data_IF_358541280662
#
_entry.id   IF_358541280662
#
_cell.length_a   1.000
_cell.length_b   1.000
_cell.length_c   1.000
_cell.angle_alpha   90.00
_cell.angle_beta   90.00
_cell.angle_gamma   90.00
#
_symmetry.space_group_name_H-M   'P 1'
#
loop_
_entity.id
_entity.type
_entity.pdbx_description
1 polymer ?
#
# COMPACT_ATOMS: atom_id res chain seq x y z
N UNK A 1 15.44 -3.85 -33.13
CA UNK A 1 14.21 -4.67 -33.32
C UNK A 1 14.16 -4.10 -32.26
N UNK A 2 13.03 -3.10 -31.74
CA UNK A 2 12.80 -2.64 -30.36
C UNK A 2 12.01 -3.53 -29.86
N UNK A 3 12.01 -4.23 -28.58
CA UNK A 3 11.39 -5.13 -27.46
C UNK A 3 10.77 -4.21 -27.08
N UNK A 4 9.37 -3.34 -27.71
CA UNK A 4 8.58 -2.58 -26.90
C UNK A 4 7.57 -3.13 -25.65
N UNK A 5 7.91 -2.72 -24.51
CA UNK A 5 7.79 -2.65 -23.96
C UNK A 5 5.89 -2.26 -23.60
N UNK A 6 5.07 -3.23 -23.71
CA UNK A 6 3.22 -2.83 -23.80
C UNK A 6 3.48 -2.16 -22.53
N UNK A 7 3.58 -1.09 -22.32
CA UNK A 7 2.94 -0.21 -21.02
C UNK A 7 1.21 -0.52 -20.90
N UNK A 8 1.29 -1.34 -20.30
CA UNK A 8 -0.31 -1.99 -19.97
C UNK A 8 -1.00 -1.33 -19.30
N UNK A 9 -1.43 0.03 -19.55
CA UNK A 9 -2.21 0.75 -19.27
C UNK A 9 -3.49 -0.08 -20.44
N UNK A 10 -4.37 -0.77 -20.08
CA UNK A 10 -5.39 -1.21 -21.08
C UNK A 10 -6.61 -1.75 -20.47
N UNK A 11 -6.46 -2.93 -19.30
CA UNK A 11 -7.36 -3.34 -18.56
C UNK A 11 -7.83 -2.73 -17.26
N UNK A 12 -9.21 -2.27 -16.60
CA UNK A 12 -9.39 -1.50 -15.61
C UNK A 12 -9.23 -2.93 -14.39
N UNK A 13 -8.93 -3.95 -14.08
CA UNK A 13 -8.06 -5.13 -13.41
C UNK A 13 -6.56 -4.84 -13.06
N UNK A 14 -5.76 -4.88 -14.29
CA UNK A 14 -4.79 -4.84 -14.07
C UNK A 14 -4.10 -3.46 -13.54
N UNK A 15 -4.74 -2.06 -13.58
CA UNK A 15 -4.46 -1.25 -13.01
C UNK A 15 -5.15 -1.06 -11.76
N UNK A 16 -5.76 -1.94 -11.19
CA UNK A 16 -6.32 -2.38 -9.74
C UNK A 16 -5.55 -2.86 -8.83
N UNK A 17 -4.82 -4.10 -9.87
CA UNK A 17 -3.49 -5.14 -9.34
C UNK A 17 -2.25 -4.40 -9.41
N UNK A 18 -2.03 -3.00 -9.90
CA UNK A 18 -0.70 -2.39 -9.90
C UNK A 18 -0.62 -1.50 -8.82
N UNK A 19 -2.08 -0.78 -8.68
CA UNK A 19 -1.89 0.62 -7.46
C UNK A 19 -2.19 -0.80 -6.10
N UNK A 20 -3.02 -1.47 -6.32
CA UNK A 20 -2.79 -2.11 -5.12
C UNK A 20 -1.17 -3.24 -4.50
N UNK A 21 -0.25 -3.09 -5.06
CA UNK A 21 1.57 -4.01 -5.44
C UNK A 21 1.82 -2.38 -4.45
N UNK A 22 1.37 -1.66 -4.97
CA UNK A 22 2.12 -0.18 -5.14
C UNK A 22 1.98 0.29 -3.55
N UNK A 23 0.53 -0.11 -3.40
CA UNK A 23 0.19 0.91 -1.81
C UNK A 23 0.32 -0.34 -0.77
N UNK A 24 0.60 -1.88 -1.00
CA UNK A 24 1.51 -2.55 -0.33
C UNK A 24 3.05 -2.22 0.49
N UNK A 25 3.50 -2.14 -1.03
CA UNK A 25 4.86 -1.62 -0.81
C UNK A 25 5.11 -0.41 -0.10
N UNK A 26 4.14 0.59 -0.45
CA UNK A 26 4.36 1.75 0.48
C UNK A 26 3.72 1.53 2.06
N UNK A 27 3.10 1.06 2.62
CA UNK A 27 2.55 0.76 3.81
C UNK A 27 4.05 -0.17 4.40
N UNK A 28 4.60 -1.09 3.49
CA UNK A 28 5.37 -1.56 4.03
C UNK A 28 6.61 -1.10 4.30
N UNK A 29 7.03 -0.13 3.63
CA UNK A 29 8.00 0.80 4.34
C UNK A 29 7.63 1.92 4.89
N UNK A 30 6.60 2.33 4.97
CA UNK A 30 7.01 3.68 5.70
C UNK A 30 5.50 3.35 6.79
N UNK A 31 4.90 2.50 7.49
CA UNK A 31 4.39 2.30 8.19
C UNK A 31 5.13 3.07 9.76
N UNK A 32 3.88 3.50 10.56
CA UNK A 32 2.19 3.73 10.32
C UNK A 32 2.58 5.50 9.54
N UNK A 33 1.52 5.06 8.46
CA UNK A 33 1.33 6.23 7.66
C UNK A 33 -0.19 6.07 7.01
N UNK A 34 -0.43 7.41 6.55
CA UNK A 34 -1.49 8.03 6.62
C UNK A 34 -1.98 7.79 5.08
N UNK A 35 -3.13 7.90 4.83
CA UNK A 35 -4.16 7.65 3.07
C UNK A 35 -3.94 9.02 2.55
N UNK A 36 -3.63 9.93 3.30
CA UNK A 36 -3.49 10.89 2.28
C UNK A 36 -1.80 10.92 1.74
N UNK A 37 -1.19 10.73 3.28
CA UNK A 37 0.66 10.62 2.85
C UNK A 37 1.04 9.38 1.71
N UNK A 38 0.20 8.29 1.53
CA UNK A 38 0.50 7.26 0.79
C UNK A 38 -0.59 7.96 -0.62
N UNK A 39 -1.28 8.44 -0.93
CA UNK A 39 -1.52 9.10 -2.53
C UNK A 39 -0.76 10.36 -2.64
N UNK A 40 0.38 11.13 -1.85
CA UNK A 40 1.60 12.05 -1.68
C UNK A 40 2.36 11.19 -2.34
N UNK A 41 2.77 10.25 -2.33
CA UNK A 41 3.93 9.49 -2.44
C UNK A 41 4.11 8.57 -4.12
N UNK A 42 2.68 8.59 -3.92
CA UNK A 42 2.16 7.10 -5.00
C UNK A 42 1.80 8.02 -6.38
N UNK A 43 1.38 9.36 -6.19
CA UNK A 43 0.75 9.92 -7.22
C UNK A 43 -0.57 9.56 -7.70
N UNK A 44 -1.32 8.67 -6.80
CA UNK A 44 -2.60 7.67 -7.03
C UNK A 44 -3.92 8.63 -6.47
N UNK A 45 -4.70 9.17 -7.18
CA UNK A 45 -5.77 9.85 -6.65
C UNK A 45 -6.25 9.44 -4.98
N UNK A 46 -6.90 10.29 -4.18
CA UNK A 46 -7.56 10.23 -3.14
C UNK A 46 -8.48 9.27 -3.17
N UNK A 47 -10.01 9.21 -4.21
CA UNK A 47 -10.69 8.39 -4.79
C UNK A 47 -10.47 6.79 -4.62
N UNK A 48 -9.12 6.76 -4.74
CA UNK A 48 -8.66 5.17 -5.67
C UNK A 48 -8.01 4.83 -4.35
N UNK A 49 -6.92 5.72 -3.72
CA UNK A 49 -6.16 5.16 -2.03
C UNK A 49 -7.57 5.10 -1.47
N UNK A 50 -8.46 5.61 -1.17
CA UNK A 50 -9.58 5.60 -0.05
C UNK A 50 -10.68 4.45 -0.26
N UNK A 51 -10.59 3.70 -1.99
CA UNK A 51 -10.80 2.26 -2.57
C UNK A 51 -10.49 1.51 -1.72
N UNK A 52 -9.23 1.36 -2.57
CA UNK A 52 -8.27 0.15 -2.12
C UNK A 52 -7.78 -0.06 -1.22
N UNK A 53 -7.41 1.15 0.09
CA UNK A 53 -7.35 0.94 1.79
C UNK A 53 -8.51 0.09 2.27
N UNK A 54 -9.64 0.75 1.79
CA UNK A 54 -10.94 0.55 2.31
C UNK A 54 -11.05 -1.21 2.12
N UNK A 55 -10.65 -1.76 0.99
CA UNK A 55 -10.47 -3.04 0.59
C UNK A 55 -9.25 -4.10 1.24
N UNK A 56 -8.07 -3.20 1.57
CA UNK A 56 -7.63 -4.38 2.40
C UNK A 56 -7.66 -4.00 4.22
N UNK A 57 -8.38 -2.67 4.42
CA UNK A 57 -8.45 -3.13 5.18
C UNK A 57 -9.75 -4.08 5.86
N UNK A 58 -11.21 -4.15 5.29
CA UNK A 58 -11.86 -5.09 5.21
C UNK A 58 -11.33 -6.54 4.52
N UNK A 59 -10.16 -7.06 4.13
CA UNK A 59 -9.67 -7.76 4.25
C UNK A 59 -8.67 -8.39 5.59
N UNK A 60 -8.93 -7.27 6.40
CA UNK A 60 -7.76 -7.37 7.35
C UNK A 60 -6.38 -7.38 7.25
N UNK A 61 -6.31 -6.48 6.09
CA UNK A 61 -4.50 -6.98 5.43
C UNK A 61 -3.61 -5.78 6.61
N UNK A 62 -4.72 -4.53 6.96
CA UNK A 62 -4.48 -3.22 7.29
C UNK A 62 -5.18 -3.13 8.83
N UNK A 63 -4.54 -3.00 9.26
CA UNK A 63 -5.55 -1.97 10.49
C UNK A 63 -4.79 -0.82 11.01
N UNK A 64 -5.84 0.09 11.84
CA UNK A 64 -5.36 1.48 12.46
C UNK A 64 -4.75 1.32 13.60
N UNK A 65 -3.30 2.20 13.29
CA UNK A 65 -2.26 2.22 14.04
C UNK A 65 -2.15 3.83 14.94
N UNK A 66 -3.55 3.94 14.92
CA UNK A 66 -3.80 5.51 15.74
C UNK A 66 -3.73 6.62 15.19
N UNK A 67 -3.50 7.61 15.70
CA UNK A 67 -3.46 9.18 14.79
C UNK A 67 -2.68 9.77 14.66
N UNK A 68 -2.19 10.70 13.89
CA UNK A 68 -1.33 11.29 13.94
C UNK A 68 -1.18 12.28 14.81
N UNK A 69 -0.34 12.44 15.37
CA UNK A 69 -0.18 13.83 17.19
C UNK A 69 -0.56 15.17 16.06
N UNK A 70 -1.29 15.61 17.31
CA UNK A 70 -1.78 17.08 17.05
C UNK A 70 -1.09 18.25 16.84
N UNK A 71 -0.50 18.34 15.65
CA UNK A 71 0.16 19.98 15.04
C UNK A 71 -1.24 20.90 14.32
N UNK A 72 -0.85 21.96 13.69
CA UNK A 72 -1.35 22.69 12.71
C UNK A 72 -1.67 21.66 11.28
N UNK A 73 -3.13 21.43 11.82
CA UNK A 73 -3.76 20.11 10.71
C UNK A 73 -4.68 19.11 10.95
N UNK A 74 -5.42 18.71 10.18
CA UNK A 74 -6.64 17.28 10.42
C UNK A 74 -5.75 16.20 11.34
N UNK A 75 -6.17 16.09 12.20
CA UNK A 75 -5.80 14.72 12.72
C UNK A 75 -6.17 13.66 11.56
N UNK A 76 -5.09 12.60 11.32
CA UNK A 76 -5.49 11.44 10.11
C UNK A 76 -5.15 10.13 10.86
N UNK A 77 -5.67 9.34 10.22
CA UNK A 77 -5.91 7.82 10.38
C UNK A 77 -4.40 7.57 10.32
N UNK A 78 -4.05 6.46 10.71
CA UNK A 78 -2.29 5.85 10.75
C UNK A 78 -2.81 4.55 10.46
N UNK A 79 -2.38 3.69 9.36
CA UNK A 79 -2.18 2.41 8.91
C UNK A 79 -1.01 1.73 9.17
N UNK A 80 -0.95 0.80 9.58
CA UNK A 80 0.18 -0.76 9.46
C UNK A 80 -0.47 -1.93 9.53
N UNK A 81 0.54 -2.78 8.55
CA UNK A 81 0.38 -4.33 8.64
C UNK A 81 -0.08 -4.85 9.85
N UNK A 82 -1.35 -5.77 9.44
CA UNK A 82 -1.96 -6.53 10.75
C UNK A 82 -0.89 -7.84 10.91
N UNK A 83 -0.19 -7.81 11.92
CA UNK A 83 0.68 -8.97 12.02
C UNK A 83 0.02 -10.36 12.23
N UNK A 84 -1.04 -10.23 12.53
CA UNK A 84 -2.42 -11.76 12.93
C UNK A 84 -2.14 -12.22 11.39
N UNK A 85 -2.28 -11.38 10.23
CA UNK A 85 -2.38 -12.71 9.22
C UNK A 85 -1.53 -12.71 7.89
N UNK A 86 -0.46 -12.01 8.39
CA UNK A 86 0.59 -12.45 7.28
C UNK A 86 1.73 -12.97 8.21
N UNK A 87 2.13 -14.19 7.87
CA UNK A 87 3.41 -14.20 8.02
C UNK A 87 4.29 -15.09 7.19
N UNK A 88 5.59 -13.97 7.29
CA UNK A 88 7.10 -14.50 6.53
C UNK A 88 7.83 -15.17 6.82
N UNK A 89 8.40 -16.24 6.10
CA UNK A 89 9.53 -17.08 6.48
C UNK A 89 10.51 -16.71 5.25
N UNK A 90 11.33 -16.92 6.06
CA UNK A 90 12.64 -16.39 4.64
C UNK A 90 13.64 -17.66 5.04
N UNK A 91 14.43 -18.61 4.10
CA UNK A 91 15.48 -19.40 3.82
C UNK A 91 16.46 -18.67 3.57
N UNK A 92 17.60 -18.82 3.86
CA UNK A 92 18.63 -18.37 3.21
C UNK A 92 19.82 -19.52 3.35
N UNK A 93 20.05 -20.08 2.12
CA UNK A 93 20.99 -21.19 1.60
C UNK A 93 22.18 -20.66 1.40
N UNK A 94 22.97 -21.21 1.90
CA UNK A 94 24.89 -20.88 2.14
C UNK A 94 24.81 -21.76 1.67
N UNK A 95 26.54 -22.30 0.82
CA UNK A 95 27.30 -22.93 0.83
C UNK A 95 28.25 -23.18 1.85
N UNK A 96 28.00 -24.50 2.36
CA UNK A 96 29.29 -24.82 3.14
C UNK A 96 30.28 -25.39 2.50
#
# INVERSE_FOLDING_TARGET
>A
MPISERRSAGVPSELRERNLKTIIDVVFRYQPISRTKISNLTGISKPTISKLVGFLIKEGYLVSAGKTSSGLGKRQELLSFNPGKAFVISVDVGLA
#
